data_IF_016076748245
#
_entry.id   IF_016076748245
#
_cell.length_a   1.000
_cell.length_b   1.000
_cell.length_c   1.000
_cell.angle_alpha   90.00
_cell.angle_beta   90.00
_cell.angle_gamma   90.00
#
_symmetry.space_group_name_H-M   'P 1'
#
loop_
_entity.id
_entity.type
_entity.pdbx_description
1 polymer ?
#
# COMPACT_ATOMS: atom_id res chain seq x y z
N UNK A 1 37.29 -12.39 -2.39
CA UNK A 1 35.93 -12.39 -2.94
C UNK A 1 35.24 -13.33 -2.12
N UNK A 2 34.57 -12.39 -1.52
CA UNK A 2 33.02 -13.46 -1.00
C UNK A 2 31.83 -13.16 -1.95
N UNK A 3 31.81 -14.46 -2.26
CA UNK A 3 30.87 -15.43 -2.82
C UNK A 3 29.49 -14.20 -2.60
N UNK A 4 28.97 -13.41 -3.05
CA UNK A 4 27.90 -13.32 -2.95
C UNK A 4 26.90 -14.50 -3.10
N UNK A 5 26.49 -14.79 -2.23
CA UNK A 5 25.05 -16.22 -2.47
C UNK A 5 24.05 -15.18 -3.41
N UNK A 6 23.66 -15.71 -4.15
CA UNK A 6 22.67 -15.33 -5.30
C UNK A 6 21.79 -15.84 -4.18
N UNK A 7 21.06 -14.66 -3.69
CA UNK A 7 19.51 -14.74 -2.80
C UNK A 7 18.78 -14.93 -4.02
N UNK A 8 18.40 -16.15 -4.75
CA UNK A 8 17.06 -16.51 -5.01
C UNK A 8 16.00 -15.73 -4.76
N UNK A 9 15.96 -14.65 -5.04
CA UNK A 9 14.96 -13.65 -4.47
C UNK A 9 13.91 -13.83 -5.63
N UNK A 10 12.51 -14.35 -5.14
CA UNK A 10 11.18 -13.95 -5.67
C UNK A 10 10.94 -12.27 -5.69
N UNK A 11 10.76 -11.76 -6.62
CA UNK A 11 10.77 -10.26 -7.26
C UNK A 11 9.06 -9.90 -6.32
N UNK A 12 8.95 -8.30 -5.55
CA UNK A 12 7.58 -8.01 -5.14
C UNK A 12 7.18 -7.86 -6.45
N UNK A 13 5.51 -7.19 -6.25
CA UNK A 13 4.86 -7.69 -7.49
C UNK A 13 4.64 -6.07 -7.90
N UNK A 14 4.40 -5.67 -8.84
CA UNK A 14 4.39 -4.36 -9.50
C UNK A 14 4.35 -3.47 -8.97
N UNK A 15 2.85 -3.40 -8.00
CA UNK A 15 2.44 -2.41 -6.86
C UNK A 15 3.42 -2.41 -5.91
N UNK A 16 4.09 -3.23 -5.22
CA UNK A 16 4.99 -3.31 -4.08
C UNK A 16 6.54 -3.16 -5.05
N UNK A 17 7.09 -2.65 -5.55
CA UNK A 17 7.75 -1.56 -6.19
C UNK A 17 8.12 -0.27 -5.83
N UNK A 18 8.68 -0.09 -5.10
CA UNK A 18 9.16 1.10 -4.09
C UNK A 18 8.45 0.91 -2.72
N UNK A 19 7.86 0.21 -2.52
CA UNK A 19 6.76 -0.03 -1.36
C UNK A 19 7.47 0.56 -0.27
N UNK A 20 8.70 0.35 0.63
CA UNK A 20 9.70 0.55 1.34
C UNK A 20 9.76 2.08 1.39
N UNK A 21 10.35 2.65 0.26
CA UNK A 21 10.09 3.93 0.45
C UNK A 21 8.98 4.88 0.39
N UNK A 22 7.47 4.55 -0.24
CA UNK A 22 6.28 4.71 0.38
C UNK A 22 5.69 4.73 1.88
N UNK A 23 6.26 3.34 2.20
CA UNK A 23 6.08 3.24 3.47
C UNK A 23 6.48 4.39 4.45
N UNK A 24 7.44 4.61 3.87
CA UNK A 24 8.29 5.98 5.41
C UNK A 24 7.42 7.46 4.87
N UNK A 25 6.97 7.41 3.69
CA UNK A 25 6.18 8.42 3.40
C UNK A 25 4.33 8.45 4.13
N UNK A 26 4.29 7.20 4.36
CA UNK A 26 2.83 6.72 4.81
C UNK A 26 2.23 6.30 5.70
N UNK A 27 3.07 5.14 6.01
CA UNK A 27 2.73 5.19 7.80
C UNK A 27 3.47 6.37 9.15
N UNK A 28 2.39 6.09 9.78
CA UNK A 28 2.52 7.12 11.17
C UNK A 28 1.87 8.53 10.60
N UNK A 29 1.31 8.58 9.73
CA UNK A 29 1.01 9.93 9.42
C UNK A 29 -0.90 9.52 9.16
N UNK A 30 -1.59 9.88 10.10
CA UNK A 30 -3.54 10.16 9.92
C UNK A 30 -4.13 11.72 9.86
N UNK A 31 -3.12 12.39 9.04
CA UNK A 31 -3.57 13.60 8.81
C UNK A 31 -5.35 13.93 8.63
N UNK A 32 -5.93 15.18 9.58
CA UNK A 32 -6.74 15.39 9.36
C UNK A 32 -8.04 14.28 9.82
N UNK A 33 -7.46 13.24 10.74
CA UNK A 33 -8.69 12.04 11.31
C UNK A 33 -8.15 11.82 12.39
N UNK A 34 -9.32 11.03 12.88
CA UNK A 34 -9.03 10.58 14.39
C UNK A 34 -10.11 9.09 13.73
N UNK A 35 -8.72 7.79 13.75
CA UNK A 35 -8.86 6.79 13.62
C UNK A 35 -8.54 5.45 14.81
N UNK A 36 -9.52 4.97 14.98
CA UNK A 36 -9.70 3.99 15.62
C UNK A 36 -9.80 2.57 15.14
N UNK A 37 -8.83 1.32 14.91
CA UNK A 37 -8.69 0.32 14.63
C UNK A 37 -8.34 -0.77 15.78
N UNK A 38 -9.52 -1.31 15.91
CA UNK A 38 -9.47 -2.73 16.87
C UNK A 38 -9.15 -4.05 15.81
N UNK A 39 -8.21 -4.81 16.21
CA UNK A 39 -8.04 -6.26 15.63
C UNK A 39 -7.58 -7.22 16.57
N UNK A 40 -8.70 -8.51 16.45
CA UNK A 40 -8.62 -9.28 17.26
C UNK A 40 -7.75 -10.78 16.20
N UNK A 41 -7.70 -11.53 17.16
CA UNK A 41 -7.78 -12.68 16.65
C UNK A 41 -7.72 -13.85 17.46
N UNK A 42 -8.91 -14.82 17.06
CA UNK A 42 -9.52 -16.04 17.97
C UNK A 42 -8.30 -17.44 17.56
N UNK A 43 -8.13 -18.29 18.63
CA UNK A 43 -7.63 -19.37 18.24
C UNK A 43 -8.18 -20.19 17.28
N UNK A 44 -9.46 -20.16 16.66
CA UNK A 44 -9.80 -21.11 15.89
C UNK A 44 -9.27 -20.60 13.95
N UNK A 45 -8.58 -19.31 14.45
CA UNK A 45 -8.22 -19.07 13.01
C UNK A 45 -9.36 -17.61 12.03
N UNK A 46 -9.85 -17.10 13.16
CA UNK A 46 -11.13 -16.44 13.12
C UNK A 46 -10.01 -14.72 12.55
N UNK A 47 -10.19 -13.94 12.30
CA UNK A 47 -9.61 -12.37 12.58
C UNK A 47 -10.84 -11.61 12.26
N UNK A 48 -10.81 -10.81 13.23
CA UNK A 48 -11.98 -9.43 13.28
C UNK A 48 -10.77 -8.39 13.08
N UNK A 49 -11.14 -7.45 12.35
CA UNK A 49 -10.83 -6.09 12.09
C UNK A 49 -11.74 -4.67 11.82
N UNK A 50 -12.08 -4.26 12.82
CA UNK A 50 -12.96 -3.19 12.40
C UNK A 50 -12.01 -1.99 12.78
N UNK A 51 -12.89 -0.78 11.46
CA UNK A 51 -11.87 0.02 11.51
C UNK A 51 -12.68 1.66 11.76
N UNK A 52 -12.63 2.68 12.26
CA UNK A 52 -13.52 3.61 12.20
C UNK A 52 -12.87 5.31 12.39
N UNK A 53 -13.07 5.51 11.27
CA UNK A 53 -12.41 6.99 11.00
C UNK A 53 -13.40 8.36 10.94
N UNK A 54 -13.25 9.54 11.68
CA UNK A 54 -13.80 10.92 11.31
C UNK A 54 -12.87 11.83 10.94
N UNK A 55 -13.37 12.13 9.86
CA UNK A 55 -12.87 13.62 9.02
C UNK A 55 -13.06 14.59 10.16
N UNK A 56 -11.99 15.57 10.64
CA UNK A 56 -11.94 16.59 11.42
C UNK A 56 -12.23 18.05 10.77
N UNK A 57 -12.57 17.69 9.60
CA UNK A 57 -12.36 19.07 8.48
C UNK A 57 -14.07 18.98 8.14
N UNK A 58 -14.39 17.64 7.86
CA UNK A 58 -16.00 17.83 7.01
C UNK A 58 -17.05 17.26 8.58
N UNK A 59 -16.61 16.67 9.10
CA UNK A 59 -17.41 15.93 10.31
C UNK A 59 -17.78 14.82 9.65
N UNK A 60 -17.62 13.94 8.68
CA UNK A 60 -17.91 12.63 8.10
C UNK A 60 -17.15 11.74 9.26
N UNK A 61 -18.07 10.58 9.44
CA UNK A 61 -17.54 9.57 9.98
C UNK A 61 -18.11 7.96 9.57
N UNK A 62 -17.59 7.31 8.85
CA UNK A 62 -17.11 6.18 7.93
C UNK A 62 -16.38 4.95 9.01
N UNK A 63 -16.90 3.98 9.30
CA UNK A 63 -16.78 3.23 9.76
C UNK A 63 -16.41 1.36 8.46
N UNK A 64 -15.48 0.43 9.04
CA UNK A 64 -15.41 -0.93 8.33
C UNK A 64 -15.02 -2.00 8.52
N UNK A 65 -15.95 -2.92 8.89
CA UNK A 65 -15.81 -4.49 9.48
C UNK A 65 -15.31 -5.22 8.53
N UNK A 66 -13.99 -6.04 8.92
CA UNK A 66 -13.64 -6.97 8.33
C UNK A 66 -13.44 -8.20 8.89
N UNK A 67 -13.65 -9.45 8.48
CA UNK A 67 -14.22 -10.59 8.94
C UNK A 67 -12.91 -11.61 8.22
N UNK A 68 -12.02 -12.07 8.77
CA UNK A 68 -10.89 -13.41 7.73
C UNK A 68 -11.08 -14.23 8.42
N UNK A 69 -11.50 -15.32 7.90
CA UNK A 69 -11.21 -17.15 8.27
C UNK A 69 -9.94 -17.58 7.20
N UNK A 70 -8.91 -17.99 8.02
CA UNK A 70 -8.34 -18.79 7.49
C UNK A 70 -7.72 -20.27 7.51
N UNK A 71 -9.02 -20.77 6.47
CA UNK A 71 -8.52 -22.54 6.11
C UNK A 71 -7.21 -23.12 5.71
N UNK A 72 -6.05 -23.46 6.60
CA UNK A 72 -4.91 -23.03 6.22
C UNK A 72 -4.74 -25.05 5.85
N UNK A 73 -5.12 -25.69 6.07
CA UNK A 73 -5.01 -27.32 5.59
C UNK A 73 -5.48 -27.22 3.96
N UNK A 74 -6.06 -26.55 3.76
CA UNK A 74 -6.72 -26.28 2.42
C UNK A 74 -5.92 -24.96 1.33
N UNK A 75 -4.89 -24.33 2.31
CA UNK A 75 -4.52 -23.05 1.64
C UNK A 75 -5.89 -21.51 0.97
N UNK A 76 -6.98 -22.19 2.08
CA UNK A 76 -8.10 -21.46 1.63
C UNK A 76 -8.05 -20.40 2.82
N UNK A 77 -8.31 -18.50 2.01
CA UNK A 77 -8.82 -17.56 2.84
C UNK A 77 -9.96 -17.30 2.26
N UNK A 78 -10.86 -16.75 3.40
CA UNK A 78 -12.49 -16.37 3.20
C UNK A 78 -12.33 -14.88 3.92
N UNK A 79 -12.71 -13.81 3.32
CA UNK A 79 -12.80 -12.66 3.78
C UNK A 79 -14.07 -11.88 3.53
N UNK A 80 -14.79 -11.61 4.68
CA UNK A 80 -15.98 -10.26 4.31
C UNK A 80 -15.32 -9.52 4.58
N UNK A 81 -15.64 -8.33 4.16
CA UNK A 81 -16.04 -6.81 4.12
C UNK A 81 -16.88 -6.33 4.20
N UNK A 82 -17.41 -5.23 4.99
CA UNK A 82 -18.42 -4.75 5.62
C UNK A 82 -18.09 -3.28 5.44
N UNK A 83 -18.96 -1.69 5.06
CA UNK A 83 -18.41 -0.63 5.38
C UNK A 83 -19.96 0.07 5.50
N UNK A 84 -19.88 1.35 6.46
CA UNK A 84 -21.07 2.00 6.77
C UNK A 84 -22.02 2.46 5.49
N UNK A 85 -21.60 2.58 4.29
CA UNK A 85 -21.70 2.80 3.28
C UNK A 85 -22.73 1.72 2.57
N UNK A 86 -23.54 0.55 3.29
CA UNK A 86 -23.39 -0.75 2.66
C UNK A 86 -22.99 -1.44 2.15
N UNK A 87 -21.28 -0.98 1.70
CA UNK A 87 -20.88 -2.14 0.48
C UNK A 87 -20.42 -3.29 1.06
N UNK A 88 -21.18 -4.73 0.47
CA UNK A 88 -20.41 -6.20 0.77
C UNK A 88 -19.59 -6.22 0.14
N UNK A 89 -18.59 -6.89 0.67
CA UNK A 89 -17.51 -7.62 -0.22
C UNK A 89 -17.19 -8.72 -0.09
N UNK A 90 -17.23 -9.66 -0.76
CA UNK A 90 -16.41 -11.15 -0.13
C UNK A 90 -15.31 -11.80 -1.02
N UNK A 91 -14.13 -12.14 -0.11
CA UNK A 91 -12.72 -12.32 -1.19
C UNK A 91 -12.59 -13.57 -0.49
N UNK A 92 -12.37 -14.98 -1.44
CA UNK A 92 -12.16 -16.02 -1.19
C UNK A 92 -10.42 -16.02 -2.36
N UNK A 93 -9.93 -16.24 -0.96
CA UNK A 93 -7.98 -16.92 -1.68
C UNK A 93 -7.78 -18.07 -1.64
N UNK A 94 -7.10 -18.77 -2.32
CA UNK A 94 -6.26 -20.27 -2.54
C UNK A 94 -4.89 -20.05 -2.92
N UNK A 95 -4.31 -20.18 -2.29
CA UNK A 95 -2.53 -20.63 -2.99
C UNK A 95 -1.90 -21.66 -2.55
N UNK A 96 -0.79 -21.67 -3.15
CA UNK A 96 -0.34 -22.76 -3.44
C UNK A 96 -0.79 -24.55 -3.28
N UNK A 97 -2.26 -24.55 -3.78
CA UNK A 97 -3.08 -25.76 -3.49
C UNK A 97 -2.20 -26.26 -5.53
N UNK A 98 -2.42 -25.45 -6.61
CA UNK A 98 -2.25 -26.21 -7.81
C UNK A 98 -0.85 -26.25 -8.27
N UNK A 99 0.35 -24.93 -7.67
CA UNK A 99 1.28 -25.10 -7.69
C UNK A 99 1.88 -24.24 -6.92
N UNK A 100 3.18 -24.17 -6.26
CA UNK A 100 3.85 -23.43 -5.58
C UNK A 100 4.28 -21.94 -6.03
N UNK A 101 3.97 -21.01 -5.45
CA UNK A 101 3.84 -19.48 -6.32
C UNK A 101 2.33 -19.30 -6.44
N UNK A 102 1.64 -20.27 -7.18
CA UNK A 102 0.50 -19.73 -7.53
C UNK A 102 -0.47 -19.46 -6.33
N UNK A 103 -1.06 -17.95 -6.50
CA UNK A 103 -2.41 -17.47 -5.67
C UNK A 103 -3.26 -16.96 -6.67
N UNK A 104 -4.75 -17.55 -6.34
CA UNK A 104 -6.12 -17.25 -7.26
C UNK A 104 -6.58 -16.49 -6.26
N UNK A 105 -7.31 -15.24 -6.47
CA UNK A 105 -8.34 -14.47 -5.68
C UNK A 105 -8.99 -14.07 -6.48
N UNK A 106 -10.73 -14.51 -5.77
CA UNK A 106 -11.72 -14.25 -6.29
C UNK A 106 -12.38 -12.90 -5.23
N UNK A 107 -13.01 -11.79 -5.89
CA UNK A 107 -13.63 -10.54 -5.13
C UNK A 107 -14.71 -10.75 -6.00
N UNK A 108 -15.98 -10.63 -4.41
CA UNK A 108 -17.01 -10.19 -5.18
C UNK A 108 -17.59 -8.60 -4.44
N UNK A 109 -18.54 -7.70 -4.96
CA UNK A 109 -18.68 -6.54 -4.06
C UNK A 109 -19.96 -6.67 -4.63
N UNK A 110 -20.62 -5.89 -3.50
CA UNK A 110 -22.23 -5.47 -3.65
C UNK A 110 -22.55 -4.34 -3.10
N UNK A 111 -23.13 -3.30 -3.21
CA UNK A 111 -23.56 -1.95 -2.74
C UNK A 111 -25.29 -1.88 -2.85
N UNK A 112 -26.01 -2.07 -1.96
CA UNK A 112 -27.36 -2.08 -2.02
C UNK A 112 -27.77 -0.92 -2.16
N UNK A 113 -27.46 -0.02 -1.86
CA UNK A 113 -27.71 0.84 -2.39
C UNK A 113 -28.17 1.90 -3.53
N UNK A 114 -27.04 1.10 -4.11
CA UNK A 114 -26.75 1.85 -5.86
C UNK A 114 -27.10 0.64 -6.88
N UNK A 115 -27.57 -0.72 -6.16
CA UNK A 115 -27.05 -1.83 -7.07
C UNK A 115 -26.35 -2.32 -7.98
N UNK A 116 -25.49 -1.58 -7.18
CA UNK A 116 -23.61 -1.96 -7.99
C UNK A 116 -23.37 -2.99 -7.92
N UNK A 117 -22.88 -3.84 -8.45
CA UNK A 117 -21.99 -5.22 -8.56
C UNK A 117 -20.96 -5.13 -9.24
N UNK A 118 -19.87 -5.76 -8.61
CA UNK A 118 -18.67 -5.83 -9.90
C UNK A 118 -17.98 -7.26 -9.14
N UNK A 119 -17.15 -7.98 -9.77
CA UNK A 119 -16.62 -8.78 -9.41
C UNK A 119 -14.77 -8.67 -10.04
N UNK A 120 -14.08 -9.23 -8.89
CA UNK A 120 -12.55 -9.21 -9.61
C UNK A 120 -11.92 -10.79 -9.52
N UNK A 121 -11.24 -11.10 -10.54
CA UNK A 121 -10.49 -12.28 -10.55
C UNK A 121 -9.05 -12.21 -10.83
N UNK A 122 -8.47 -12.70 -9.56
CA UNK A 122 -6.91 -11.94 -9.55
C UNK A 122 -6.17 -13.58 -9.80
N UNK A 123 -5.54 -13.69 -10.61
CA UNK A 123 -4.25 -14.56 -10.54
C UNK A 123 -3.02 -13.97 -10.32
N UNK A 124 -2.21 -14.57 -9.25
CA UNK A 124 -0.57 -14.04 -9.08
C UNK A 124 0.64 -15.92 -9.24
N UNK A 125 1.38 -15.40 -10.11
CA UNK A 125 2.22 -16.61 -9.90
C UNK A 125 3.48 -15.86 -9.98
N UNK A 126 4.60 -16.54 -8.76
CA UNK A 126 5.57 -16.15 -8.18
C UNK A 126 6.75 -17.15 -8.00
N UNK A 127 7.54 -17.10 -8.88
CA UNK A 127 9.15 -18.21 -8.64
C UNK A 127 10.09 -17.30 -8.54
N UNK A 128 11.29 -17.83 -8.58
CA UNK A 128 12.46 -17.73 -8.50
C UNK A 128 12.34 -16.41 -9.92
N UNK A 129 13.45 -15.46 -9.63
CA UNK A 129 13.40 -14.16 -10.56
C UNK A 129 12.15 -13.88 -11.66
N UNK A 130 10.91 -14.19 -10.99
CA UNK A 130 9.88 -13.80 -11.76
C UNK A 130 8.64 -13.70 -11.01
N UNK A 131 7.95 -12.34 -11.10
CA UNK A 131 6.41 -12.01 -10.44
C UNK A 131 5.51 -11.72 -11.54
N UNK A 132 4.64 -12.58 -11.79
CA UNK A 132 3.24 -11.91 -13.04
C UNK A 132 1.78 -12.31 -12.31
N UNK A 133 1.37 -10.93 -12.25
CA UNK A 133 -0.17 -10.75 -11.96
C UNK A 133 -0.88 -10.75 -13.08
N UNK A 134 -2.17 -11.34 -13.20
CA UNK A 134 -3.13 -10.95 -14.17
C UNK A 134 -4.76 -11.11 -13.27
N UNK A 135 -5.55 -9.09 -13.48
CA UNK A 135 -6.70 -9.30 -12.76
C UNK A 135 -7.43 -8.89 -13.89
N UNK A 136 -9.08 -9.64 -13.84
CA UNK A 136 -9.87 -9.29 -14.59
C UNK A 136 -10.94 -8.57 -13.65
N UNK A 137 -10.98 -7.19 -13.92
CA UNK A 137 -11.96 -6.54 -13.42
C UNK A 137 -12.95 -6.22 -14.24
N UNK A 138 -14.29 -6.88 -13.64
CA UNK A 138 -15.67 -6.59 -13.95
C UNK A 138 -16.73 -5.65 -13.48
N UNK A 139 -17.15 -4.96 -13.97
CA UNK A 139 -18.41 -3.61 -13.77
C UNK A 139 -19.26 -3.91 -14.59
N UNK A 140 -20.14 -3.17 -14.18
CA UNK A 140 -21.91 -2.99 -14.70
C UNK A 140 -21.35 -2.47 -16.37
N UNK A 141 -20.40 -1.52 -16.16
CA UNK A 141 -20.11 -0.41 -17.26
C UNK A 141 -18.59 -1.31 -18.26
N UNK A 142 -18.22 -2.58 -17.77
CA UNK A 142 -17.24 -3.28 -19.16
C UNK A 142 -16.44 -3.74 -17.93
N UNK A 143 -15.66 -4.31 -19.01
CA UNK A 143 -14.21 -5.35 -18.22
C UNK A 143 -13.27 -4.71 -18.77
N UNK A 144 -12.37 -4.73 -17.49
CA UNK A 144 -11.00 -4.24 -17.47
C UNK A 144 -10.02 -5.87 -17.29
N UNK A 145 -8.96 -5.77 -17.90
CA UNK A 145 -7.77 -6.57 -17.68
C UNK A 145 -6.49 -5.84 -17.29
N UNK A 146 -6.31 -6.02 -15.87
CA UNK A 146 -4.75 -5.67 -15.47
C UNK A 146 -3.58 -6.93 -15.45
N UNK A 147 -2.53 -7.02 -16.62
CA UNK A 147 -1.98 -7.44 -16.53
C UNK A 147 -0.26 -6.75 -15.52
N UNK A 148 0.16 -7.84 -15.14
CA UNK A 148 1.35 -7.17 -14.18
C UNK A 148 2.71 -8.20 -14.80
N UNK A 149 4.17 -7.66 -14.39
CA UNK A 149 4.92 -9.04 -14.51
C UNK A 149 6.27 -7.49 -14.11
N UNK A 150 7.32 -8.72 -13.14
CA UNK A 150 7.91 -8.32 -12.90
C UNK A 150 9.30 -9.37 -12.14
N UNK A 151 10.45 -9.08 -13.12
CA UNK A 151 11.49 -9.55 -13.05
C UNK A 151 12.43 -9.06 -12.29
N UNK A 152 13.38 -10.22 -11.66
CA UNK A 152 14.96 -9.85 -10.87
C UNK A 152 16.04 -10.53 -11.51
N UNK A 153 17.31 -9.58 -11.24
CA UNK A 153 18.48 -10.24 -11.94
C UNK A 153 19.53 -9.35 -11.60
N UNK A 154 20.40 -10.19 -10.41
CA UNK A 154 21.44 -9.24 -9.48
C UNK A 154 21.05 -8.41 -8.90
N UNK A 155 19.85 -8.06 -8.38
CA UNK A 155 19.08 -6.92 -7.53
C UNK A 155 18.92 -6.35 -8.40
N UNK A 156 18.63 -6.06 -9.25
CA UNK A 156 18.28 -5.22 -10.43
C UNK A 156 16.79 -5.96 -10.51
N UNK A 157 15.83 -5.10 -10.90
CA UNK A 157 14.12 -5.03 -10.94
C UNK A 157 13.40 -4.50 -12.42
N UNK A 158 13.11 -5.04 -13.49
CA UNK A 158 11.76 -4.67 -13.91
C UNK A 158 11.08 -5.05 -14.11
N UNK A 159 10.27 -3.68 -14.31
CA UNK A 159 8.79 -3.95 -14.40
C UNK A 159 7.62 -3.25 -15.31
N UNK A 160 6.87 -4.37 -15.47
CA UNK A 160 5.84 -3.80 -16.84
C UNK A 160 4.14 -4.08 -16.32
N UNK A 161 3.49 -2.95 -16.33
CA UNK A 161 2.15 -3.00 -16.00
C UNK A 161 1.45 -2.75 -17.11
N UNK A 162 -0.06 -3.51 -17.61
CA UNK A 162 -0.82 -2.87 -18.69
C UNK A 162 -2.35 -3.06 -18.18
N UNK A 163 -3.05 -2.09 -18.65
CA UNK A 163 -4.71 -2.50 -18.47
C UNK A 163 -5.34 -2.67 -19.70
N UNK A 164 -5.73 -3.12 -19.87
CA UNK A 164 -6.81 -3.20 -21.28
C UNK A 164 -8.36 -3.56 -21.36
N UNK A 165 -8.96 -2.29 -21.81
CA UNK A 165 -10.28 -2.39 -21.93
C UNK A 165 -11.35 -2.98 -22.63
N UNK A 166 -11.86 -4.30 -22.31
CA UNK A 166 -12.35 -4.87 -23.73
C UNK A 166 -13.28 -4.00 -23.95
N UNK A 167 -14.32 -3.33 -23.42
CA UNK A 167 -15.67 -2.39 -24.06
C UNK A 167 -15.35 -1.73 -24.92
N UNK A 168 -13.74 -0.91 -24.86
CA UNK A 168 -13.25 0.13 -25.78
C UNK A 168 -11.80 -0.65 -27.24
N UNK A 169 -11.72 -1.77 -26.35
CA UNK A 169 -10.79 -2.85 -27.47
C UNK A 169 -9.61 -1.87 -27.48
N UNK A 170 -8.97 -1.13 -25.49
CA UNK A 170 -7.91 -0.65 -26.42
C UNK A 170 -7.12 -0.66 -25.14
N UNK A 171 -6.17 -0.75 -25.14
CA UNK A 171 -5.36 -0.54 -24.08
C UNK A 171 -5.12 0.96 -23.18
N UNK A 172 -5.26 1.24 -21.83
CA UNK A 172 -5.67 2.65 -21.46
C UNK A 172 -4.56 2.64 -20.43
N UNK A 173 -3.91 1.91 -20.62
CA UNK A 173 -2.76 2.05 -19.44
C UNK A 173 -1.37 1.32 -19.73
N UNK A 174 -0.22 1.66 -19.63
CA UNK A 174 0.92 0.86 -19.97
C UNK A 174 2.11 1.65 -19.10
N UNK A 175 2.78 1.43 -18.37
CA UNK A 175 3.42 1.67 -16.81
C UNK A 175 5.16 0.62 -17.07
N UNK A 176 5.75 1.28 -16.77
CA UNK A 176 7.15 0.83 -16.94
C UNK A 176 8.17 1.08 -15.34
N UNK A 177 7.95 -0.29 -14.86
CA UNK A 177 9.43 0.17 -13.69
C UNK A 177 10.44 -0.34 -13.68
N UNK A 178 11.35 0.42 -13.48
CA UNK A 178 13.02 -0.24 -13.05
C UNK A 178 13.28 0.05 -11.84
N UNK A 179 13.96 -1.08 -10.92
CA UNK A 179 14.52 -0.73 -9.55
C UNK A 179 15.97 -1.41 -9.32
N UNK A 180 16.53 -0.92 -8.26
CA UNK A 180 17.41 -1.85 -7.71
C UNK A 180 17.44 -2.03 -6.54
N UNK A 181 17.46 -3.05 -5.38
CA UNK A 181 17.04 -3.86 -4.35
C UNK A 181 18.64 -4.38 -4.15
N UNK A 182 18.99 -3.99 -2.57
CA UNK A 182 19.84 -4.14 -1.72
C UNK A 182 19.02 -4.27 -0.60
N UNK A 183 19.47 -5.07 0.85
CA UNK A 183 18.97 -5.08 2.33
C UNK A 183 18.99 -4.00 2.83
N UNK A 184 19.83 -2.81 2.24
CA UNK A 184 19.93 -1.58 2.98
C UNK A 184 19.35 -0.42 2.07
N UNK A 185 19.48 -0.35 0.97
CA UNK A 185 19.15 0.49 -0.29
C UNK A 185 17.97 0.17 -1.56
N UNK A 186 17.11 0.94 -1.58
CA UNK A 186 16.31 1.00 -2.78
C UNK A 186 16.19 1.51 -3.98
N UNK A 187 16.29 1.57 -4.51
CA UNK A 187 16.04 2.55 -6.08
C UNK A 187 14.79 2.11 -6.74
N UNK A 188 13.92 3.04 -6.94
CA UNK A 188 12.73 2.56 -7.79
C UNK A 188 12.68 4.03 -8.48
N UNK A 189 12.31 3.41 -9.93
CA UNK A 189 11.81 4.58 -10.77
C UNK A 189 10.46 3.50 -11.69
N UNK A 190 10.14 4.90 -11.92
CA UNK A 190 8.93 4.37 -13.24
C UNK A 190 8.38 5.56 -13.92
N UNK A 191 7.12 5.16 -15.08
CA UNK A 191 7.63 5.56 -16.40
C UNK A 191 5.78 5.79 -16.43
N UNK A 192 4.65 6.17 -16.33
CA UNK A 192 3.37 5.89 -16.41
C UNK A 192 2.87 6.25 -17.91
N UNK A 193 2.68 5.95 -18.99
CA UNK A 193 1.93 5.99 -19.56
C UNK A 193 2.95 7.30 -20.48
N UNK A 194 4.28 6.75 -20.44
CA UNK A 194 4.76 7.86 -21.06
C UNK A 194 4.86 9.09 -20.73
N UNK A 195 4.44 9.97 -19.67
CA UNK A 195 3.85 11.06 -19.72
C UNK A 195 4.04 11.29 -17.98
N UNK A 196 3.94 10.19 -17.09
CA UNK A 196 3.99 10.84 -16.03
C UNK A 196 5.73 9.57 -15.15
N UNK A 197 6.21 10.78 -14.42
CA UNK A 197 7.94 10.37 -14.49
C UNK A 197 7.42 9.78 -13.02
N UNK A 198 8.22 9.10 -11.98
CA UNK A 198 8.10 8.97 -11.02
C UNK A 198 9.94 8.62 -10.42
N UNK A 199 10.21 8.44 -9.37
CA UNK A 199 11.45 7.97 -8.34
C UNK A 199 11.70 7.90 -6.97
N UNK A 200 12.00 7.07 -6.64
CA UNK A 200 12.11 6.94 -5.13
C UNK A 200 13.31 6.41 -4.60
N UNK A 201 14.02 6.77 -3.45
CA UNK A 201 15.15 6.04 -3.04
C UNK A 201 14.88 5.91 -1.67
N UNK A 202 14.82 4.63 -1.38
CA UNK A 202 14.84 4.18 0.39
C UNK A 202 16.22 3.88 0.80
N UNK A 203 16.36 4.32 1.93
CA UNK A 203 17.65 3.96 2.66
C UNK A 203 17.55 3.45 4.03
N UNK A 204 18.04 2.64 4.54
CA UNK A 204 18.08 2.06 6.00
C UNK A 204 18.88 2.51 6.22
N UNK A 205 19.62 3.84 6.97
CA UNK A 205 20.61 4.13 7.11
C UNK A 205 21.43 3.40 8.89
N UNK A 206 20.25 2.86 9.73
CA UNK A 206 21.13 1.93 10.68
C UNK A 206 19.47 1.37 11.02
N UNK A 207 19.46 0.82 12.20
CA UNK A 207 18.66 -0.54 12.87
C UNK A 207 17.36 1.13 13.29
N UNK A 208 17.68 1.83 13.47
CA UNK A 208 16.86 3.07 14.21
C UNK A 208 16.70 3.90 12.82
N UNK A 209 17.32 4.09 12.09
CA UNK A 209 16.84 5.12 10.97
C UNK A 209 16.35 4.63 9.33
N UNK A 210 15.63 5.11 9.27
CA UNK A 210 15.29 4.64 7.69
C UNK A 210 14.69 6.07 7.15
N UNK A 211 15.48 6.31 5.80
CA UNK A 211 14.88 7.71 5.15
C UNK A 211 14.58 7.36 3.75
N UNK A 212 13.50 8.32 3.06
CA UNK A 212 13.52 8.17 1.59
C UNK A 212 13.12 9.12 1.31
N UNK A 213 13.62 9.55 -0.11
CA UNK A 213 13.68 10.26 -1.47
C UNK A 213 11.87 10.29 -2.32
N UNK A 214 11.19 11.11 -2.62
CA UNK A 214 10.46 10.68 -3.47
C UNK A 214 10.46 11.70 -5.15
N UNK A 215 10.25 11.70 -6.08
CA UNK A 215 10.41 12.56 -7.22
C UNK A 215 9.54 12.00 -8.08
N UNK A 216 8.89 13.46 -8.16
CA UNK A 216 7.75 13.18 -9.35
C UNK A 216 7.52 14.47 -10.44
N UNK A 217 7.42 14.40 -11.56
CA UNK A 217 7.52 14.94 -12.59
C UNK A 217 6.63 14.83 -13.88
N UNK A 218 5.59 15.32 -14.58
CA UNK A 218 5.01 15.19 -15.27
C UNK A 218 5.59 15.94 -17.14
N UNK A 219 5.91 14.90 -17.98
CA UNK A 219 5.99 15.58 -19.36
C UNK A 219 5.41 16.96 -20.10
N UNK A 220 5.91 17.88 -20.20
CA UNK A 220 5.96 19.01 -20.94
C UNK A 220 5.38 19.82 -19.76
N UNK A 221 5.31 19.50 -18.31
CA UNK A 221 5.10 20.75 -17.14
C UNK A 221 6.64 20.69 -16.65
N UNK A 222 7.39 21.70 -16.16
CA UNK A 222 8.42 22.23 -15.69
C UNK A 222 8.50 21.84 -14.11
N UNK A 223 7.75 21.82 -13.71
CA UNK A 223 7.27 21.83 -12.13
C UNK A 223 7.48 20.24 -11.98
N UNK A 224 9.08 20.08 -10.98
CA UNK A 224 8.85 19.14 -10.54
C UNK A 224 8.35 18.61 -8.95
N UNK A 225 7.50 17.77 -8.52
CA UNK A 225 7.07 17.56 -6.82
C UNK A 225 8.53 16.62 -6.61
N UNK A 226 8.49 17.26 -5.28
CA UNK A 226 10.13 16.18 -4.52
C UNK A 226 9.69 16.40 -3.21
N UNK A 227 10.03 14.86 -2.37
CA UNK A 227 9.97 14.71 -1.14
C UNK A 227 10.74 14.12 0.12
N UNK A 228 11.14 14.02 1.10
CA UNK A 228 11.83 13.82 2.10
C UNK A 228 11.63 12.97 3.59
N UNK A 229 11.80 12.04 3.35
CA UNK A 229 10.87 11.63 4.68
C UNK A 229 12.06 10.68 5.62
N UNK A 230 11.85 10.94 7.00
CA UNK A 230 12.46 9.66 7.65
C UNK A 230 11.87 9.24 8.60
N UNK A 231 11.72 8.02 9.01
CA UNK A 231 11.06 7.45 9.87
C UNK A 231 12.49 7.01 11.03
N UNK A 232 12.19 7.16 12.59
CA UNK A 232 13.31 7.20 13.87
C UNK A 232 12.98 6.30 15.18
N UNK A 233 12.94 5.41 14.94
CA UNK A 233 12.65 4.63 16.42
C UNK A 233 13.28 4.99 16.96
N UNK A 234 12.90 5.67 18.08
CA UNK A 234 13.81 6.23 19.51
C UNK A 234 14.04 4.81 20.69
N UNK A 235 12.96 4.14 20.44
CA UNK A 235 12.93 3.17 21.48
C UNK A 235 12.16 1.76 21.26
N UNK A 236 11.83 0.81 21.61
CA UNK A 236 11.39 0.02 21.10
C UNK A 236 9.63 -0.33 20.82
N UNK A 237 9.39 0.51 21.52
CA UNK A 237 7.96 1.07 22.14
C UNK A 237 7.45 1.97 21.14
N UNK A 238 8.30 3.94 20.73
CA UNK A 238 7.89 4.63 20.63
C UNK A 238 9.16 4.92 19.16
N UNK A 239 8.43 5.62 18.07
CA UNK A 239 8.81 5.87 17.13
C UNK A 239 8.34 7.55 16.43
N UNK A 240 9.01 8.01 15.58
CA UNK A 240 9.17 9.35 15.55
C UNK A 240 9.21 9.39 13.86
N UNK A 241 8.14 10.25 13.00
CA UNK A 241 8.02 10.13 11.39
C UNK A 241 8.35 11.64 11.45
N UNK A 242 8.69 12.06 10.71
CA UNK A 242 9.10 13.60 9.76
C UNK A 242 9.10 13.32 8.13
N UNK A 243 8.82 14.19 7.77
CA UNK A 243 8.70 14.65 6.04
C UNK A 243 8.56 16.05 5.64
N UNK A 244 8.86 15.94 4.62
CA UNK A 244 9.03 17.36 4.07
C UNK A 244 8.47 17.40 2.62
N UNK A 245 8.03 18.79 1.86
CA UNK A 245 8.31 18.36 0.52
C UNK A 245 8.29 19.82 -0.37
N UNK A 246 8.47 19.61 -1.27
CA UNK A 246 8.95 20.93 -1.96
C UNK A 246 7.83 22.10 -2.22
N UNK A 247 6.71 22.00 -1.81
CA UNK A 247 5.18 22.48 -1.68
C UNK A 247 5.25 23.33 0.14
N UNK A 248 6.64 23.02 0.60
CA UNK A 248 6.44 23.50 2.03
C UNK A 248 5.63 22.92 3.17
N UNK A 249 5.28 21.76 2.85
CA UNK A 249 4.16 21.39 3.57
C UNK A 249 5.36 20.29 5.23
N UNK A 250 5.02 20.38 5.83
CA UNK A 250 5.90 19.52 6.75
C UNK A 250 5.34 18.48 7.82
N UNK A 251 5.23 17.52 7.44
CA UNK A 251 4.57 16.54 8.27
C UNK A 251 5.17 15.63 9.14
N UNK A 252 4.18 16.06 10.68
CA UNK A 252 5.43 15.11 11.78
C UNK A 252 4.40 14.19 12.24
N UNK A 253 4.99 13.04 12.45
CA UNK A 253 3.81 12.07 13.14
C UNK A 253 4.93 11.34 14.33
N UNK A 254 3.89 10.69 15.27
CA UNK A 254 4.83 10.13 16.82
C UNK A 254 3.91 9.06 17.03
N UNK A 255 4.25 8.11 17.51
CA UNK A 255 3.76 6.81 17.37
C UNK A 255 4.57 5.94 18.55
N UNK A 256 3.59 5.85 19.37
CA UNK A 256 4.05 5.40 21.15
C UNK A 256 3.14 4.37 21.22
N UNK A 257 3.68 2.74 21.99
CA UNK A 257 2.86 1.75 22.52
C UNK A 257 2.59 2.19 23.70
N UNK A 258 1.18 2.18 24.19
CA UNK A 258 0.92 2.59 25.64
C UNK A 258 0.84 1.22 26.38
N UNK A 259 0.67 -0.03 25.71
CA UNK A 259 0.56 -1.07 26.17
C UNK A 259 0.79 -1.91 25.46
N UNK A 260 0.92 -3.37 25.72
CA UNK A 260 1.24 -4.28 24.55
C UNK A 260 -0.14 -4.50 24.29
N UNK A 261 -0.02 -4.64 23.09
CA UNK A 261 -1.23 -4.31 21.87
C UNK A 261 -2.38 -3.02 21.67
N UNK A 262 -1.56 -1.77 22.44
CA UNK A 262 -2.38 -0.40 22.30
C UNK A 262 -1.17 0.73 21.73
N UNK A 263 -1.83 1.20 20.64
CA UNK A 263 -0.68 2.04 20.11
C UNK A 263 -1.52 3.16 19.95
N UNK A 264 -0.94 4.06 20.35
CA UNK A 264 -1.08 5.51 20.14
C UNK A 264 -0.45 6.78 19.01
N UNK A 265 -1.27 7.35 17.91
CA UNK A 265 -0.55 7.56 17.04
C UNK A 265 -0.89 9.07 16.92
N UNK A 266 0.05 9.95 17.26
CA UNK A 266 -0.04 11.86 16.55
C UNK A 266 0.37 11.86 15.57
N UNK A 267 -0.24 12.67 14.75
CA UNK A 267 0.05 13.55 13.37
C UNK A 267 -0.51 15.18 13.13
N UNK A 268 0.57 15.37 12.46
CA UNK A 268 0.39 16.93 12.43
C UNK A 268 0.82 16.98 10.83
N UNK A 269 0.15 17.99 10.28
CA UNK A 269 0.10 18.58 8.71
C UNK A 269 0.57 19.86 9.32
N UNK A 270 1.62 20.71 8.77
CA UNK A 270 2.14 21.78 9.20
C UNK A 270 2.32 22.55 7.23
N UNK A 271 1.56 23.95 7.30
CA UNK A 271 1.62 24.68 5.82
C UNK A 271 3.01 25.73 5.98
N UNK A 272 3.96 25.45 5.71
CA UNK A 272 5.12 25.83 6.16
C UNK A 272 5.14 27.87 5.28
N UNK A 273 3.79 27.69 4.45
CA UNK A 273 3.89 28.88 3.88
C UNK A 273 2.71 29.82 4.49
N UNK A 274 1.86 29.10 5.86
CA UNK A 274 0.96 29.49 6.40
C UNK A 274 1.05 29.02 7.16
N UNK A 275 2.41 28.97 8.39
CA UNK A 275 2.83 28.66 9.65
C UNK A 275 1.58 29.48 10.61
N UNK A 276 1.80 31.09 10.56
CA UNK A 276 1.09 31.74 11.57
C UNK A 276 -0.53 31.97 11.06
N UNK A 277 -0.80 31.46 10.29
CA UNK A 277 -2.35 32.03 9.62
C UNK A 277 -3.25 30.71 9.62
N UNK A 278 -2.55 29.26 9.90
CA UNK A 278 -3.41 27.88 9.91
C UNK A 278 -3.48 26.88 9.16
N UNK A 279 -4.48 26.15 8.49
CA UNK A 279 -4.98 25.28 8.24
C UNK A 279 -3.83 23.85 7.92
N UNK A 280 -3.77 23.91 9.33
CA UNK A 280 -2.69 22.99 9.84
C UNK A 280 -3.64 21.43 10.07
N UNK A 281 -3.88 20.44 9.48
CA UNK A 281 -4.25 19.01 9.97
C UNK A 281 -3.44 18.51 11.46
N UNK A 282 -4.37 18.08 12.16
CA UNK A 282 -4.50 17.29 13.09
C UNK A 282 -4.98 15.52 12.78
N UNK A 283 -3.92 15.11 13.06
CA UNK A 283 -4.59 13.60 13.25
C UNK A 283 -4.47 13.27 14.77
N UNK A 284 -5.35 11.47 15.12
CA UNK A 284 -5.48 10.83 15.99
C UNK A 284 -5.44 9.77 15.47
N UNK A 285 -4.52 8.33 15.74
CA UNK A 285 -4.84 7.10 15.11
C UNK A 285 -4.71 6.38 16.73
N UNK A 286 -6.02 5.27 16.92
CA UNK A 286 -5.78 4.47 18.30
C UNK A 286 -5.80 3.09 17.16
N UNK A 287 -4.81 2.34 18.19
CA UNK A 287 -4.38 0.60 17.29
C UNK A 287 -5.00 0.25 18.59
N UNK A 288 -5.87 -1.27 19.08
CA UNK A 288 -5.85 -1.86 19.88
C UNK A 288 -5.88 -3.06 18.52
N UNK A 289 -5.16 -4.28 19.49
CA UNK A 289 -4.35 -5.17 18.93
C UNK A 289 -4.84 -6.80 19.81
N UNK A 290 -5.45 -7.64 19.85
CA UNK A 290 -5.73 -8.54 20.71
C UNK A 290 -5.45 -10.02 20.33
#
# INVERSE_FOLDING_TARGET
KKTLKETMAVPPTYVDLGKSARDVFTKGYGFGLIKLDLKTKSDNGLEFASACSANTETSKVGGSLETKYKWSEHGLTFTEKWNTDNTLGTEITVEDQLTKGLKLTFESSFSPNTGKKGGKFKTGYKCEHINLGCDVNYDINGTAIHGAGVICYEGWLAGYQTTFEAGRNKITQSNFAVGYKTDEFQLHTNVNDGTEFGGSIYQKVNEKLETAVNLAWTAGNSNTRFGIAAKYQIDPDASFSAKVNNSSLVGLGYTQTLKPGIKLTLSALLDGKNINAGGHKLGLGLEFQA
#
